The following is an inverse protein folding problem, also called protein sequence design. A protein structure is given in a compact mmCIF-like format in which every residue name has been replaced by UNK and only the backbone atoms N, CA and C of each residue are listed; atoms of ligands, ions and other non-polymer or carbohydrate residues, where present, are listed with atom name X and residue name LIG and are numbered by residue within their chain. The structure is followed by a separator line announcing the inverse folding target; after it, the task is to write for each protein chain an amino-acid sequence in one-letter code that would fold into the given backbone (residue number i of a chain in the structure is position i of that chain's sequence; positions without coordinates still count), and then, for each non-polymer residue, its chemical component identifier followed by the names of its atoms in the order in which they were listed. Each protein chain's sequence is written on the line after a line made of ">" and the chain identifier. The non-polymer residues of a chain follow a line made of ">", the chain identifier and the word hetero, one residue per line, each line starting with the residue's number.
data_IF_045369076681
#
_entry.id   IF_045369076681
#
_cell.length_a   1.000
_cell.length_b   1.000
_cell.length_c   1.000
_cell.angle_alpha   90.00
_cell.angle_beta   90.00
_cell.angle_gamma   90.00
#
_symmetry.space_group_name_H-M   'P 1'
#
loop_
_entity.id
_entity.type
_entity.pdbx_description
1 polymer ?
#
# COMPACT_ATOMS: atom_id res chain seq x y z
N UNK A 1 15.07 75.38 54.99
CA UNK A 1 13.73 75.22 54.90
C UNK A 1 13.65 73.96 54.49
N UNK A 2 12.65 73.07 54.86
CA UNK A 2 12.22 71.88 55.43
C UNK A 2 11.56 70.64 54.56
N UNK A 3 11.65 69.97 53.90
CA UNK A 3 10.34 68.73 53.36
C UNK A 3 9.62 68.36 52.10
N UNK A 4 9.26 67.20 51.59
CA UNK A 4 10.35 66.43 50.91
C UNK A 4 9.43 65.59 49.87
N UNK A 5 9.40 64.60 49.12
CA UNK A 5 8.81 63.85 48.58
C UNK A 5 9.23 62.49 48.04
N UNK A 6 8.92 61.45 48.32
CA UNK A 6 9.48 60.40 47.70
C UNK A 6 8.38 59.85 46.48
N UNK A 7 9.22 59.24 45.38
CA UNK A 7 7.80 58.14 44.59
C UNK A 7 9.14 56.95 44.35
N UNK A 8 8.45 55.68 44.47
CA UNK A 8 8.77 54.56 44.28
C UNK A 8 7.99 54.73 42.83
N UNK A 9 9.08 54.15 41.19
CA UNK A 9 8.47 53.91 40.07
C UNK A 9 9.15 52.72 39.79
N UNK A 10 8.57 51.37 40.18
CA UNK A 10 9.08 49.98 39.34
C UNK A 10 8.17 50.38 38.03
N UNK A 11 9.14 49.94 36.86
CA UNK A 11 8.30 49.45 35.58
C UNK A 11 8.99 48.35 35.00
N UNK A 12 8.27 47.24 34.85
CA UNK A 12 8.27 45.83 34.17
C UNK A 12 8.64 46.28 32.94
N UNK A 13 9.28 45.60 32.68
CA UNK A 13 9.80 45.60 30.68
C UNK A 13 9.51 44.25 30.63
N UNK A 14 8.15 43.82 30.78
CA UNK A 14 8.12 42.12 30.52
C UNK A 14 8.44 41.58 28.76
N UNK A 15 9.68 40.59 28.44
CA UNK A 15 9.94 40.37 27.43
C UNK A 15 8.76 39.78 26.96
N UNK A 16 8.09 40.02 25.52
CA UNK A 16 6.94 38.90 25.01
C UNK A 16 7.93 39.29 23.50
N UNK A 17 8.74 38.09 23.13
CA UNK A 17 8.31 37.44 21.78
C UNK A 17 7.42 36.92 21.19
N UNK A 18 6.80 37.48 19.94
CA UNK A 18 5.96 36.92 19.30
C UNK A 18 6.18 35.63 18.96
N UNK A 19 5.64 34.42 19.06
CA UNK A 19 5.62 32.95 18.66
C UNK A 19 5.45 33.44 17.07
N UNK A 20 6.06 32.97 16.66
CA UNK A 20 5.83 32.93 15.15
C UNK A 20 5.96 31.35 14.89
N UNK A 21 4.29 30.74 14.47
CA UNK A 21 4.14 29.33 14.61
C UNK A 21 2.87 29.13 13.92
N UNK A 22 3.32 29.52 12.69
CA UNK A 22 2.10 29.03 11.22
C UNK A 22 2.96 29.15 10.13
N UNK A 23 3.58 28.27 9.55
CA UNK A 23 4.80 27.54 8.23
C UNK A 23 4.50 26.46 8.14
N UNK A 24 3.82 25.10 8.87
CA UNK A 24 3.95 23.83 8.94
C UNK A 24 3.15 23.14 8.24
N UNK A 25 1.57 23.62 8.30
CA UNK A 25 1.05 22.98 7.75
C UNK A 25 0.37 23.04 6.51
N UNK A 26 0.55 23.59 5.59
CA UNK A 26 0.55 23.64 4.21
C UNK A 26 1.31 22.02 3.62
N UNK A 27 2.55 22.34 4.08
CA UNK A 27 3.43 20.97 3.18
C UNK A 27 2.58 19.54 3.67
N UNK A 28 1.88 19.59 4.67
CA UNK A 28 1.24 18.23 5.35
C UNK A 28 0.34 18.14 4.82
N UNK A 29 -0.47 18.51 4.39
CA UNK A 29 -2.02 18.48 3.66
C UNK A 29 -1.38 17.68 2.02
N UNK A 30 -0.46 18.68 1.52
CA UNK A 30 0.15 18.27 0.22
C UNK A 30 0.46 16.90 -0.10
N UNK A 31 1.60 16.56 1.31
CA UNK A 31 2.24 15.32 1.16
C UNK A 31 0.98 14.14 1.37
N UNK A 32 0.47 14.66 2.55
CA UNK A 32 -0.91 13.37 2.41
C UNK A 32 -1.78 13.10 1.16
N UNK A 33 -1.90 14.09 0.28
CA UNK A 33 -2.76 14.04 -1.23
C UNK A 33 -2.25 13.08 -1.99
N UNK A 34 -0.42 13.37 -2.02
CA UNK A 34 0.84 12.67 -2.75
C UNK A 34 0.18 11.17 -2.42
N UNK A 35 0.40 10.96 -1.31
CA UNK A 35 0.22 9.61 -0.46
C UNK A 35 -0.77 8.82 -1.30
N UNK A 36 -2.10 9.43 -0.65
CA UNK A 36 -3.17 8.68 -1.24
C UNK A 36 -3.16 8.42 -2.76
N UNK A 37 -2.95 9.51 -3.50
CA UNK A 37 -2.59 9.02 -5.31
C UNK A 37 -1.72 8.01 -5.36
N UNK A 38 -0.41 7.85 -4.69
CA UNK A 38 0.18 6.61 -4.74
C UNK A 38 -0.51 5.22 -4.36
N UNK A 39 -1.25 5.09 -3.26
CA UNK A 39 -1.72 4.16 -2.77
C UNK A 39 -2.69 3.99 -3.53
N UNK A 40 -2.96 4.65 -4.14
CA UNK A 40 -4.76 4.31 -4.89
C UNK A 40 -3.87 3.67 -6.76
N UNK A 41 -2.77 3.72 -7.27
CA UNK A 41 -1.94 3.39 -7.82
C UNK A 41 -1.49 2.10 -7.66
N UNK A 42 -0.93 1.82 -6.60
CA UNK A 42 -0.14 0.99 -6.35
C UNK A 42 -1.47 -0.24 -5.90
N UNK A 43 -2.69 -0.11 -5.30
CA UNK A 43 -3.33 -1.40 -5.01
C UNK A 43 -4.09 -1.32 -6.48
N UNK A 44 -4.22 -0.43 -7.36
CA UNK A 44 -4.35 -0.66 -9.15
C UNK A 44 -3.51 -1.64 -9.92
N UNK A 45 -2.19 -1.49 -9.33
CA UNK A 45 -1.58 -2.50 -9.61
C UNK A 45 -1.61 -4.15 -9.11
N UNK A 46 -1.48 -4.13 -8.08
CA UNK A 46 -1.40 -5.22 -7.24
C UNK A 46 -2.96 -5.94 -7.47
N UNK A 47 -3.97 -5.32 -7.70
CA UNK A 47 -5.12 -5.92 -8.26
C UNK A 47 -4.98 -6.82 -9.83
N UNK A 48 -4.27 -5.66 -10.53
CA UNK A 48 -4.18 -6.21 -11.74
C UNK A 48 -3.14 -7.26 -11.85
N UNK A 49 -2.68 -7.70 -11.19
CA UNK A 49 -1.34 -8.38 -10.37
C UNK A 49 -2.30 -9.67 -10.49
N UNK A 50 -2.96 -9.54 -9.03
CA UNK A 50 -3.46 -10.54 -8.53
C UNK A 50 -4.69 -10.89 -9.81
N UNK A 51 -5.26 -10.48 -10.12
CA UNK A 51 -6.13 -11.04 -11.93
C UNK A 51 -5.48 -11.98 -12.89
N UNK A 52 -4.26 -11.47 -12.75
CA UNK A 52 -3.09 -12.06 -13.84
C UNK A 52 -2.86 -13.27 -13.37
N UNK A 53 -2.67 -13.50 -12.07
CA UNK A 53 -2.23 -14.60 -11.75
C UNK A 53 -2.93 -15.38 -11.65
N UNK A 54 -4.52 -15.30 -11.36
CA UNK A 54 -5.15 -15.93 -11.12
C UNK A 54 -5.53 -16.48 -12.19
N UNK A 55 -5.53 -15.35 -13.60
CA UNK A 55 -5.78 -16.44 -14.77
C UNK A 55 -4.83 -17.25 -15.37
N UNK A 56 -3.63 -17.02 -14.96
CA UNK A 56 -2.29 -17.86 -15.27
C UNK A 56 -2.54 -19.17 -14.58
N UNK A 57 -2.62 -18.96 -13.12
CA UNK A 57 -3.01 -20.12 -12.48
C UNK A 57 -4.78 -21.07 -13.31
N UNK A 58 -4.83 -20.72 -13.81
CA UNK A 58 -6.56 -21.43 -14.32
C UNK A 58 -6.02 -22.45 -15.70
N UNK A 59 -4.63 -21.45 -16.43
CA UNK A 59 -4.53 -22.12 -17.11
C UNK A 59 -3.93 -23.39 -17.12
N UNK A 60 -3.02 -22.96 -16.36
CA UNK A 60 -1.70 -24.25 -15.86
C UNK A 60 -2.59 -25.43 -15.43
N UNK A 61 -3.91 -25.09 -14.44
CA UNK A 61 -4.94 -25.69 -13.99
C UNK A 61 -5.38 -27.06 -15.26
N UNK A 62 -5.94 -26.40 -16.18
CA UNK A 62 -6.24 -26.74 -17.53
C UNK A 62 -4.95 -27.78 -18.18
N UNK A 63 -3.83 -27.34 -18.43
CA UNK A 63 -2.83 -28.02 -19.37
C UNK A 63 -2.64 -29.11 -18.38
N UNK A 64 -1.91 -29.05 -16.76
CA UNK A 64 -2.08 -30.57 -15.77
C UNK A 64 -3.49 -30.93 -16.07
N UNK A 65 -4.54 -30.76 -16.82
CA UNK A 65 -5.57 -31.62 -16.45
C UNK A 65 -5.13 -32.86 -18.44
N UNK A 66 -4.78 -31.87 -18.71
CA UNK A 66 -4.45 -32.39 -20.11
C UNK A 66 -3.23 -33.25 -19.87
N UNK A 67 -2.58 -33.10 -19.81
CA UNK A 67 -0.89 -33.63 -19.69
C UNK A 67 -1.66 -35.34 -18.53
N UNK A 68 -2.20 -35.11 -17.65
CA UNK A 68 -2.61 -35.73 -16.98
C UNK A 68 -3.50 -36.91 -17.84
N UNK A 69 -4.52 -36.44 -18.65
CA UNK A 69 -4.93 -37.30 -19.62
C UNK A 69 -3.79 -37.82 -20.45
N UNK A 70 -3.41 -37.58 -21.46
CA UNK A 70 -2.61 -37.62 -22.25
C UNK A 70 -1.40 -38.64 -21.85
N UNK A 71 -1.03 -38.27 -20.41
CA UNK A 71 -0.02 -39.86 -19.56
C UNK A 71 -0.80 -40.78 -19.40
N UNK A 72 -1.72 -40.92 -19.77
CA UNK A 72 -2.68 -42.07 -19.08
C UNK A 72 -2.95 -42.94 -20.32
N UNK A 73 -3.36 -42.19 -21.46
CA UNK A 73 -3.28 -42.46 -22.66
C UNK A 73 -2.16 -43.11 -23.08
N UNK A 74 -0.79 -42.32 -23.49
CA UNK A 74 -0.01 -42.69 -23.34
C UNK A 74 0.77 -44.19 -22.97
N UNK A 75 0.52 -44.47 -21.68
CA UNK A 75 0.66 -45.42 -20.83
C UNK A 75 -0.07 -46.66 -21.04
N UNK A 76 -1.43 -46.41 -21.73
CA UNK A 76 -2.39 -47.40 -22.16
C UNK A 76 -1.67 -47.65 -23.50
N UNK A 77 -1.29 -47.33 -24.31
CA UNK A 77 -0.91 -47.28 -25.81
C UNK A 77 0.48 -47.88 -25.75
N UNK A 78 1.01 -48.04 -25.01
CA UNK A 78 2.80 -48.67 -25.03
C UNK A 78 3.89 -47.25 -25.32
N UNK A 79 3.70 -46.24 -25.04
CA UNK A 79 4.30 -45.40 -24.96
C UNK A 79 4.68 -44.39 -24.60
N UNK A 80 6.08 -45.10 -23.55
CA UNK A 80 6.57 -44.46 -22.67
C UNK A 80 7.69 -43.37 -22.84
N UNK A 81 8.17 -42.92 -23.99
CA UNK A 81 8.75 -41.58 -24.18
C UNK A 81 7.89 -40.24 -24.66
N UNK A 82 6.52 -40.24 -24.88
CA UNK A 82 5.63 -39.20 -24.71
C UNK A 82 5.09 -39.04 -23.25
N UNK A 83 4.58 -40.14 -22.88
CA UNK A 83 4.28 -40.26 -21.17
C UNK A 83 5.64 -39.46 -19.94
N UNK A 84 6.69 -39.81 -20.59
CA UNK A 84 8.15 -39.05 -19.68
C UNK A 84 8.29 -37.38 -20.31
N UNK A 85 7.98 -37.00 -21.76
CA UNK A 85 7.52 -35.87 -21.71
C UNK A 85 6.37 -35.13 -20.79
N UNK A 86 5.27 -35.82 -20.97
CA UNK A 86 4.56 -35.14 -20.76
C UNK A 86 4.61 -34.77 -18.62
N UNK A 87 4.89 -36.13 -18.56
CA UNK A 87 5.71 -35.75 -17.05
C UNK A 87 6.29 -34.73 -16.75
N UNK A 88 6.91 -34.15 -17.65
CA UNK A 88 7.84 -33.17 -17.25
C UNK A 88 7.36 -31.81 -17.37
N UNK A 89 5.97 -31.62 -18.41
CA UNK A 89 5.47 -30.78 -18.30
C UNK A 89 4.67 -30.35 -17.40
N UNK A 90 3.74 -31.41 -17.03
CA UNK A 90 3.12 -31.68 -15.58
C UNK A 90 3.71 -30.64 -14.44
N UNK A 91 4.80 -31.15 -14.51
CA UNK A 91 5.97 -31.00 -13.21
C UNK A 91 5.94 -29.40 -13.35
N UNK A 92 6.43 -29.34 -14.76
CA UNK A 92 6.77 -27.63 -14.76
C UNK A 92 5.17 -26.72 -14.58
N UNK A 93 3.93 -26.76 -15.07
CA UNK A 93 2.42 -26.12 -14.55
C UNK A 93 3.02 -26.48 -12.92
N UNK A 94 3.25 -27.53 -12.30
CA UNK A 94 2.92 -27.67 -11.17
C UNK A 94 3.93 -26.50 -10.42
N UNK A 95 5.06 -26.30 -11.41
CA UNK A 95 5.64 -25.31 -10.43
C UNK A 95 5.05 -23.66 -10.46
N UNK A 96 4.86 -23.18 -12.32
CA UNK A 96 4.06 -22.46 -12.05
C UNK A 96 2.83 -21.80 -11.16
N UNK A 97 2.14 -22.60 -11.08
CA UNK A 97 0.97 -22.21 -10.21
C UNK A 97 1.93 -22.46 -8.85
N UNK A 98 2.47 -22.53 -8.52
CA UNK A 98 3.18 -22.35 -7.22
C UNK A 98 3.46 -21.13 -6.51
N UNK A 99 4.10 -20.85 -7.96
CA UNK A 99 4.89 -19.60 -8.50
C UNK A 99 3.85 -18.36 -8.04
N UNK A 100 2.87 -18.45 -9.04
CA UNK A 100 1.95 -17.41 -8.97
C UNK A 100 0.89 -17.65 -7.82
N UNK A 101 0.50 -18.63 -7.55
CA UNK A 101 0.14 -18.56 -5.89
C UNK A 101 1.50 -17.62 -4.78
N UNK A 102 2.64 -17.80 -4.85
CA UNK A 102 3.21 -17.29 -4.26
C UNK A 102 3.28 -15.67 -4.07
N UNK A 103 3.17 -15.24 -5.78
CA UNK A 103 3.41 -13.91 -6.36
C UNK A 103 2.01 -13.15 -5.67
N UNK A 104 0.90 -13.95 -6.15
CA UNK A 104 -0.72 -13.71 -5.97
C UNK A 104 -0.57 -12.86 -4.59
N UNK A 105 -0.13 -13.78 -3.35
CA UNK A 105 0.14 -14.03 -1.56
C UNK A 105 1.00 -12.82 -1.37
N UNK A 106 1.76 -12.07 -2.43
CA UNK A 106 2.43 -10.95 -1.88
C UNK A 106 1.29 -9.60 -2.50
N UNK A 107 1.27 -9.94 -3.36
CA UNK A 107 0.23 -8.73 -3.93
C UNK A 107 -1.04 -8.32 -3.37
N UNK A 108 -1.58 -9.71 -2.51
CA UNK A 108 -2.59 -9.78 -1.74
C UNK A 108 -2.69 -9.00 -0.56
N UNK A 109 -1.10 -9.06 0.51
CA UNK A 109 -0.67 -8.38 1.72
C UNK A 109 -0.32 -6.77 0.93
N UNK A 110 0.13 -6.51 -0.33
CA UNK A 110 0.35 -5.19 -0.29
C UNK A 110 -0.47 -4.50 -0.75
N UNK A 111 -1.76 -5.29 -1.36
CA UNK A 111 -3.10 -4.44 -1.65
C UNK A 111 -3.78 -4.29 -0.45
N UNK A 112 -3.25 -5.17 0.97
CA UNK A 112 -3.80 -5.27 2.65
C UNK A 112 -3.36 -3.28 3.44
N UNK A 113 -1.67 -3.46 2.62
CA UNK A 113 -1.34 -2.45 3.39
C UNK A 113 -1.83 -0.86 2.84
N UNK A 114 -1.70 -0.85 1.72
CA UNK A 114 -2.05 0.27 0.82
C UNK A 114 -3.26 0.42 0.83
N UNK A 115 -4.31 -0.04 1.45
CA UNK A 115 -5.60 0.06 2.02
C UNK A 115 -5.70 0.83 3.77
N UNK A 116 -4.66 0.11 4.55
CA UNK A 116 -4.08 0.87 5.64
C UNK A 116 -4.17 2.10 5.47
N UNK A 117 -2.91 2.58 4.60
CA UNK A 117 -2.26 3.29 4.27
C UNK A 117 -3.14 4.76 3.67
N UNK A 118 -4.02 3.92 2.88
CA UNK A 118 -5.03 4.97 2.12
C UNK A 118 -6.14 5.58 3.23
N UNK A 119 -6.42 4.52 4.15
CA UNK A 119 -7.38 4.96 4.85
C UNK A 119 -6.55 5.82 6.15
N UNK A 120 -5.01 5.84 6.77
CA UNK A 120 -4.94 6.64 7.78
C UNK A 120 -4.73 8.59 6.88
N UNK A 121 -4.28 7.74 5.73
CA UNK A 121 -4.03 9.40 4.95
C UNK A 121 -5.26 10.49 4.28
N UNK A 122 -6.26 9.30 4.57
CA UNK A 122 -7.54 10.09 4.39
C UNK A 122 -8.24 10.54 6.06
N UNK A 123 -8.06 10.23 7.01
CA UNK A 123 -8.47 10.82 8.29
C UNK A 123 -7.39 12.25 8.73
N UNK A 124 -5.81 11.88 8.26
CA UNK A 124 -5.35 13.17 8.56
C UNK A 124 -5.22 13.87 7.66
N UNK A 125 -5.89 14.13 6.67
CA UNK A 125 -6.82 14.79 5.26
C UNK A 125 -8.51 15.43 6.13
N UNK A 126 -8.81 14.52 6.68
CA UNK A 126 -10.07 14.99 7.55
C UNK A 126 -9.71 16.35 8.78
N UNK A 127 -8.70 15.45 9.10
CA UNK A 127 -8.15 16.27 10.39
C UNK A 127 -7.70 17.28 10.57
N UNK A 128 -6.88 17.33 9.41
CA UNK A 128 -5.90 18.84 9.09
C UNK A 128 -7.07 19.93 8.22
N UNK A 129 -8.26 19.06 7.62
CA UNK A 129 -9.35 20.14 7.22
C UNK A 129 -10.57 20.36 8.15
N UNK A 130 -10.54 19.95 9.25
CA UNK A 130 -11.20 19.96 10.64
C UNK A 130 -10.95 21.29 11.47
N UNK A 131 -9.16 21.13 11.78
CA UNK A 131 -8.35 22.10 12.33
C UNK A 131 -8.17 23.55 11.44
N UNK A 132 -8.66 23.41 10.34
CA UNK A 132 -8.45 24.80 9.50
C UNK A 132 -9.76 25.49 9.39
N UNK A 133 -10.97 24.60 9.61
CA UNK A 133 -12.28 25.25 9.85
C UNK A 133 -12.34 25.68 11.17
N UNK A 134 -11.75 25.37 12.03
CA UNK A 134 -12.29 25.79 13.83
C UNK A 134 -11.18 27.10 13.71
N UNK A 135 -9.61 27.25 12.93
CA UNK A 135 -8.73 27.90 13.45
C UNK A 135 -9.77 29.25 12.51
N UNK A 136 -10.16 29.11 11.59
CA UNK A 136 -10.77 30.57 10.60
C UNK A 136 -12.31 31.11 11.58
N UNK A 137 -12.93 30.50 12.61
CA UNK A 137 -14.04 31.00 13.38
C UNK A 137 -13.34 31.73 14.18
#
# INVERSE_FOLDING_TARGET
>A
MRRPVALFAALALVVSAPAVLSAQNSGDAKHARKDVRHDRRDLRGDRKDIHKDTKDIQQDRKDVREDQKEIREDVKNGDPKDARQERKDLRQDRRDIRQDRRDRRHDVRDARRDRKDLRQDRKDLHEDKQEKEDSSK
#
